data_IF_743505949391
#
_entry.id   IF_743505949391
#
_cell.length_a   1.000
_cell.length_b   1.000
_cell.length_c   1.000
_cell.angle_alpha   90.00
_cell.angle_beta   90.00
_cell.angle_gamma   90.00
#
_symmetry.space_group_name_H-M   'P 1'
#
loop_
_entity.id
_entity.type
_entity.pdbx_description
1 polymer ?
#
# COMPACT_ATOMS: atom_id res chain seq x y z
N UNK A 1 5.73 14.80 -10.05
CA UNK A 1 4.78 13.93 -8.42
C UNK A 1 4.60 15.11 -7.29
N UNK A 2 3.58 14.90 -6.67
CA UNK A 2 3.71 15.51 -5.34
C UNK A 2 4.63 15.94 -4.31
N UNK A 3 4.86 16.45 -2.95
CA UNK A 3 5.04 15.99 -2.09
C UNK A 3 5.32 15.05 -1.08
N UNK A 4 5.96 14.63 -0.33
CA UNK A 4 5.34 13.58 0.66
C UNK A 4 4.39 14.19 1.72
N UNK A 5 4.76 15.77 2.38
CA UNK A 5 3.72 16.12 2.76
C UNK A 5 2.29 16.06 2.05
N UNK A 6 2.33 15.89 1.16
CA UNK A 6 0.64 16.49 0.14
C UNK A 6 0.46 14.77 0.14
N UNK A 7 1.38 13.65 -0.05
CA UNK A 7 0.98 12.36 -0.27
C UNK A 7 0.50 11.95 1.21
N UNK A 8 1.01 12.55 2.43
CA UNK A 8 0.40 12.30 3.85
C UNK A 8 -0.90 12.55 4.63
N UNK A 9 -1.22 14.30 3.80
CA UNK A 9 -2.58 14.75 3.18
C UNK A 9 -3.40 13.77 2.82
N UNK A 10 -3.11 13.30 1.91
CA UNK A 10 -4.15 12.64 0.96
C UNK A 10 -4.55 11.33 1.68
N UNK A 11 -3.71 10.75 1.88
CA UNK A 11 -3.43 9.33 2.91
C UNK A 11 -4.51 9.73 4.14
N UNK A 12 -3.97 10.19 4.72
CA UNK A 12 -5.19 10.73 6.12
C UNK A 12 -6.78 11.05 5.65
N UNK A 13 -7.05 11.54 4.42
CA UNK A 13 -8.42 11.68 3.87
C UNK A 13 -8.60 10.15 3.58
N UNK A 14 -8.14 9.40 2.85
CA UNK A 14 -8.26 8.23 2.50
C UNK A 14 -8.82 7.31 3.45
N UNK A 15 -8.00 7.73 4.60
CA UNK A 15 -8.18 6.68 5.82
C UNK A 15 -9.29 6.88 6.45
N UNK A 16 -9.99 8.57 6.57
CA UNK A 16 -11.05 8.47 7.28
C UNK A 16 -12.29 7.35 6.39
N UNK A 17 -11.79 7.35 4.56
CA UNK A 17 -13.06 6.61 3.94
C UNK A 17 -13.06 4.93 5.08
N UNK A 18 -12.15 4.68 5.00
CA UNK A 18 -11.93 3.74 6.11
C UNK A 18 -13.09 3.55 7.16
N UNK A 19 -14.03 2.28 6.87
CA UNK A 19 -14.74 2.11 8.63
C UNK A 19 -14.32 2.06 9.42
N UNK A 20 -14.43 2.34 10.73
CA UNK A 20 -13.69 2.78 11.97
C UNK A 20 -13.35 0.86 12.34
N UNK A 21 -15.16 -0.18 11.91
CA UNK A 21 -14.54 -1.40 12.76
C UNK A 21 -13.51 -2.05 11.91
N UNK A 22 -12.78 -1.67 10.76
CA UNK A 22 -11.39 -1.95 9.99
C UNK A 22 -10.26 -1.74 11.22
N UNK A 23 -10.26 -0.78 11.82
CA UNK A 23 -8.99 -0.29 12.31
C UNK A 23 -8.76 -1.23 13.86
N UNK A 24 -9.83 -2.22 13.97
CA UNK A 24 -9.70 -2.72 15.26
C UNK A 24 -8.44 -3.64 15.41
N UNK A 25 -7.56 -3.63 15.85
CA UNK A 25 -6.42 -4.44 16.19
C UNK A 25 -5.35 -4.33 15.21
N UNK A 26 -5.48 -2.96 14.91
CA UNK A 26 -4.41 -2.38 13.72
C UNK A 26 -3.74 -1.30 14.54
N UNK A 27 -2.84 -1.83 16.20
CA UNK A 27 -1.73 -1.12 16.83
C UNK A 27 -0.89 -0.12 16.14
N UNK A 28 -0.43 -0.61 15.16
CA UNK A 28 0.62 0.48 14.73
C UNK A 28 0.53 1.10 13.86
N UNK A 29 -1.17 1.37 13.44
CA UNK A 29 -1.94 2.10 12.27
C UNK A 29 -1.04 2.43 10.38
N UNK A 30 -1.41 3.57 10.12
CA UNK A 30 -0.60 3.93 8.94
C UNK A 30 0.34 4.01 8.97
N UNK A 31 1.54 3.62 8.46
CA UNK A 31 2.97 4.39 8.28
C UNK A 31 3.45 4.82 6.81
N UNK A 32 4.11 5.98 6.44
CA UNK A 32 4.24 6.49 5.93
C UNK A 32 5.58 6.13 5.69
N UNK A 33 6.68 5.42 4.58
CA UNK A 33 8.22 5.37 4.07
C UNK A 33 7.90 6.43 2.98
N UNK A 34 9.21 7.18 3.45
CA UNK A 34 10.17 7.90 2.21
C UNK A 34 10.61 7.62 1.19
N UNK A 35 11.08 5.98 1.28
CA UNK A 35 11.85 5.18 0.12
C UNK A 35 11.30 3.96 -0.24
N UNK A 36 11.53 3.65 -1.10
CA UNK A 36 10.97 2.80 -2.27
C UNK A 36 11.24 1.14 -2.03
N UNK A 37 10.38 0.16 -2.14
CA UNK A 37 10.89 -1.20 -1.97
C UNK A 37 10.66 -1.67 -3.47
N UNK A 38 11.85 -2.79 -3.99
CA UNK A 38 11.36 -3.30 -4.84
C UNK A 38 11.18 -4.92 -4.09
N UNK A 39 10.26 -5.79 -5.42
CA UNK A 39 9.80 -6.78 -4.78
C UNK A 39 11.05 -7.94 -4.76
N UNK A 40 11.23 -8.99 -3.86
CA UNK A 40 12.27 -9.67 -3.85
C UNK A 40 12.77 -10.52 -5.38
N UNK A 41 11.63 -10.86 -5.92
CA UNK A 41 11.17 -11.39 -7.56
C UNK A 41 11.90 -10.60 -8.23
N UNK A 42 12.14 -9.38 -8.37
CA UNK A 42 12.63 -7.92 -9.12
C UNK A 42 13.43 -8.52 -10.15
N UNK A 43 13.63 -8.27 -11.24
CA UNK A 43 15.05 -8.54 -11.95
C UNK A 43 15.16 -7.49 -13.10
N UNK A 44 14.05 -6.65 -13.03
CA UNK A 44 14.60 -5.22 -13.88
C UNK A 44 14.09 -3.77 -13.30
N UNK A 45 14.14 -4.25 -11.95
CA UNK A 45 14.31 -2.88 -11.68
C UNK A 45 12.57 -2.01 -11.45
N UNK A 46 11.88 -2.64 -11.74
CA UNK A 46 10.39 -2.06 -11.82
C UNK A 46 9.27 -2.18 -11.12
N UNK A 47 9.80 -3.86 -10.43
CA UNK A 47 8.41 -4.29 -9.79
C UNK A 47 8.65 -3.92 -8.25
N UNK A 48 7.56 -2.72 -7.81
CA UNK A 48 7.66 -1.67 -6.66
C UNK A 48 6.68 -2.08 -5.80
N UNK A 49 6.88 -2.76 -4.72
CA UNK A 49 5.76 -2.85 -3.61
C UNK A 49 5.33 -1.41 -3.03
N UNK A 50 4.23 -1.41 -3.23
CA UNK A 50 3.03 0.67 -2.83
C UNK A 50 3.03 0.23 -1.41
N UNK A 51 2.54 -0.75 -1.27
CA UNK A 51 1.76 -0.66 0.40
C UNK A 51 2.26 -2.41 0.77
N UNK A 52 2.77 -2.54 2.19
CA UNK A 52 2.32 -3.53 2.81
C UNK A 52 1.83 -3.98 4.24
N UNK A 53 1.39 -5.01 4.36
CA UNK A 53 0.31 -5.19 5.82
C UNK A 53 1.27 -6.14 6.69
N UNK A 54 1.62 -5.50 7.75
CA UNK A 54 2.76 -6.13 8.61
C UNK A 54 2.55 -6.79 10.23
N UNK A 55 2.93 -7.47 10.21
CA UNK A 55 2.97 -8.01 12.10
C UNK A 55 3.83 -7.96 12.79
N UNK A 56 4.37 -6.80 13.60
CA UNK A 56 5.71 -6.96 14.33
C UNK A 56 5.49 -6.93 15.63
N UNK A 57 6.47 -7.78 16.48
CA UNK A 57 6.69 -7.96 17.69
C UNK A 57 6.35 -7.01 18.50
N UNK A 58 6.97 -6.00 18.11
CA UNK A 58 7.09 -4.42 18.68
C UNK A 58 5.73 -3.47 18.45
N UNK A 59 5.33 -3.77 17.39
CA UNK A 59 4.56 -2.43 16.74
C UNK A 59 3.37 -3.16 17.00
N UNK A 60 3.46 -4.01 16.65
CA UNK A 60 1.99 -4.90 16.42
C UNK A 60 1.43 -5.11 14.88
N UNK A 61 0.46 -5.20 14.80
CA UNK A 61 -0.28 -5.22 13.25
C UNK A 61 -0.16 -3.64 12.59
N UNK A 62 0.22 -3.52 11.22
CA UNK A 62 0.08 -1.70 10.55
C UNK A 62 0.38 -2.33 9.32
N UNK A 63 0.45 -0.82 8.91
CA UNK A 63 0.08 -0.61 7.49
C UNK A 63 1.43 0.62 6.47
N UNK A 64 2.10 -0.28 5.79
CA UNK A 64 2.81 0.41 5.60
C UNK A 64 3.07 1.16 4.01
N UNK A 65 3.02 2.53 3.82
CA UNK A 65 2.44 3.34 2.61
C UNK A 65 4.30 3.70 2.00
N UNK A 66 4.46 3.09 1.02
CA UNK A 66 6.13 3.63 0.41
C UNK A 66 6.22 4.42 -0.55
N UNK A 67 5.83 6.08 -0.19
CA UNK A 67 5.97 7.04 -0.87
C UNK A 67 7.08 6.99 -1.92
N UNK A 68 8.16 6.34 -2.11
CA UNK A 68 9.13 6.31 -3.07
C UNK A 68 8.92 5.44 -4.25
N UNK A 69 8.06 4.24 -3.64
CA UNK A 69 7.47 3.31 -4.63
C UNK A 69 6.50 4.13 -5.59
N UNK A 70 5.85 4.84 -5.05
CA UNK A 70 4.75 5.65 -5.49
C UNK A 70 4.90 6.67 -6.92
N UNK A 71 5.92 7.04 -5.96
CA UNK A 71 7.03 9.02 -7.07
C UNK A 71 8.06 7.54 -8.08
N UNK A 72 8.24 6.89 -8.19
CA UNK A 72 8.77 5.99 -9.02
C UNK A 72 7.80 5.45 -10.10
N UNK A 73 6.56 4.62 -9.59
CA UNK A 73 5.90 4.01 -10.83
C UNK A 73 5.28 4.43 -11.25
N UNK A 74 4.54 5.69 -10.47
CA UNK A 74 3.54 6.81 -10.97
C UNK A 74 3.80 8.10 -10.89
N UNK A 75 5.00 8.75 -11.47
CA UNK A 75 5.44 9.58 -11.38
C UNK A 75 4.87 10.55 -12.75
N UNK A 76 4.56 9.85 -13.53
CA UNK A 76 3.30 10.49 -14.93
C UNK A 76 1.99 10.59 -14.24
N UNK A 77 1.36 10.04 -13.25
CA UNK A 77 0.07 11.12 -12.94
C UNK A 77 -0.09 12.00 -12.14
N UNK A 78 -1.24 12.64 -12.24
CA UNK A 78 -1.61 14.09 -11.96
C UNK A 78 -2.00 13.44 -10.67
N UNK A 79 -2.18 14.36 -9.61
CA UNK A 79 -2.67 14.31 -8.16
C UNK A 79 -4.34 13.57 -8.17
N UNK A 80 -5.37 13.56 -8.98
CA UNK A 80 -6.36 13.29 -8.76
C UNK A 80 -6.23 11.58 -9.28
N UNK A 81 -5.72 10.97 -10.51
CA UNK A 81 -5.34 9.92 -10.55
C UNK A 81 -4.26 9.36 -9.87
N UNK A 82 -3.06 9.95 -8.85
CA UNK A 82 -2.70 9.48 -7.46
C UNK A 82 -3.33 9.16 -6.69
N UNK A 83 -4.14 9.56 -6.36
CA UNK A 83 -5.13 9.63 -4.90
C UNK A 83 -5.76 8.42 -5.54
N UNK A 84 -6.14 8.12 -6.80
CA UNK A 84 -6.84 6.68 -6.80
C UNK A 84 -5.94 5.40 -6.63
N UNK A 85 -5.13 5.38 -7.27
CA UNK A 85 -4.08 4.66 -6.98
C UNK A 85 -4.02 4.47 -5.10
N UNK A 86 -3.42 5.75 -4.74
CA UNK A 86 -3.40 5.70 -2.81
C UNK A 86 -4.66 4.77 -2.51
N UNK A 87 -5.57 4.91 -3.19
CA UNK A 87 -6.96 4.62 -1.88
C UNK A 87 -6.95 2.48 -3.05
N UNK A 88 -6.97 2.66 -3.91
CA UNK A 88 -6.69 1.15 -4.03
C UNK A 88 -5.56 0.23 -3.56
N UNK A 89 -4.56 0.87 -3.12
CA UNK A 89 -3.35 0.06 -2.35
C UNK A 89 -4.23 0.26 -0.80
N UNK A 90 -4.27 1.06 -0.21
CA UNK A 90 -4.61 1.34 1.61
C UNK A 90 -6.34 0.10 1.43
N UNK A 91 -7.54 0.31 0.39
CA UNK A 91 -7.89 -0.90 0.45
C UNK A 91 -7.69 -1.92 0.59
N UNK A 92 -6.57 -2.06 -0.02
CA UNK A 92 -5.93 -3.69 -0.51
C UNK A 92 -5.01 -4.21 0.90
N UNK A 93 -4.43 -3.37 1.13
CA UNK A 93 -4.10 -3.57 2.70
C UNK A 93 -4.98 -3.86 3.71
N UNK A 94 -5.58 -2.83 4.01
CA UNK A 94 -6.93 -3.27 4.92
C UNK A 94 -7.79 -4.30 4.50
N UNK A 95 -7.90 -5.09 3.25
CA UNK A 95 -8.60 -6.43 3.42
C UNK A 95 -7.42 -7.12 3.98
N UNK A 96 -6.34 -7.52 3.98
CA UNK A 96 -5.42 -8.27 4.21
C UNK A 96 -5.57 -8.36 5.62
N UNK A 97 -5.49 -7.18 6.64
CA UNK A 97 -5.79 -6.79 7.95
C UNK A 97 -7.46 -7.47 8.45
N UNK A 98 -7.90 -7.61 7.60
CA UNK A 98 -9.58 -7.80 7.95
C UNK A 98 -9.28 -9.29 7.78
N UNK A 99 -9.27 -10.19 6.75
CA UNK A 99 -8.59 -11.15 6.67
C UNK A 99 -7.76 -12.29 7.81
N UNK A 100 -7.17 -11.63 7.24
CA UNK A 100 -5.99 -12.16 8.76
C UNK A 100 -6.61 -11.89 9.96
N UNK A 101 -7.37 -11.10 10.61
CA UNK A 101 -8.10 -11.36 11.71
C UNK A 101 -9.02 -12.36 11.80
N UNK A 102 -9.76 -12.89 10.26
CA UNK A 102 -10.29 -13.55 10.66
C UNK A 102 -9.85 -15.09 10.47
N UNK A 103 -8.41 -14.99 10.35
CA UNK A 103 -7.47 -16.76 10.14
C UNK A 103 -7.85 -17.12 8.59
N UNK A 104 -8.08 -16.65 7.94
CA UNK A 104 -8.57 -16.34 6.32
C UNK A 104 -7.47 -16.55 5.02
N UNK A 105 -6.40 -16.19 5.79
CA UNK A 105 -4.89 -15.79 4.58
C UNK A 105 -4.03 -15.77 5.18
N UNK A 106 -2.80 -15.71 4.67
CA UNK A 106 -1.30 -15.76 5.51
C UNK A 106 -0.43 -14.77 3.95
N UNK A 107 0.48 -14.32 4.55
CA UNK A 107 1.28 -12.86 4.29
C UNK A 107 1.89 -13.25 2.91
N UNK A 108 1.97 -14.96 2.46
CA UNK A 108 2.78 -15.37 1.23
C UNK A 108 1.77 -15.19 -0.03
N UNK A 109 0.11 -15.36 0.10
CA UNK A 109 -0.89 -14.86 -1.13
C UNK A 109 -0.68 -13.37 -0.64
N UNK A 110 -0.89 -12.37 0.52
CA UNK A 110 -0.33 -11.47 0.43
C UNK A 110 -0.16 -10.86 -0.98
N UNK A 111 1.46 -11.02 -0.62
CA UNK A 111 2.68 -10.80 -1.91
C UNK A 111 2.52 -11.01 -3.22
N UNK A 112 1.85 -12.31 -3.57
CA UNK A 112 1.29 -12.76 -4.83
C UNK A 112 0.20 -11.60 -5.50
N UNK A 113 -1.00 -11.33 -4.45
CA UNK A 113 -1.79 -10.28 -4.63
C UNK A 113 -1.27 -8.77 -5.52
N UNK A 114 -0.45 -8.64 -4.39
CA UNK A 114 0.44 -6.94 -4.66
C UNK A 114 1.08 -7.05 -5.77
N UNK A 115 2.16 -7.73 -6.41
CA UNK A 115 2.60 -8.34 -7.86
C UNK A 115 1.43 -8.01 -8.79
N UNK A 116 0.54 -8.83 -8.84
CA UNK A 116 -0.68 -9.07 -9.97
C UNK A 116 -0.93 -7.69 -9.86
N UNK A 117 -1.19 -7.02 -8.71
CA UNK A 117 -2.50 -5.81 -8.96
C UNK A 117 -1.29 -4.33 -9.89
N UNK A 118 0.01 -4.42 -9.10
CA UNK A 118 0.97 -3.62 -10.12
C UNK A 118 1.08 -4.19 -11.29
N UNK A 119 1.28 -5.52 -11.65
CA UNK A 119 1.40 -5.53 -12.73
C UNK A 119 -0.10 -5.36 -13.66
N UNK A 120 -1.19 -5.55 -13.54
CA UNK A 120 -2.36 -4.89 -13.85
C UNK A 120 -2.18 -3.50 -14.29
N UNK A 121 -1.91 -2.41 -13.53
CA UNK A 121 -1.80 -1.02 -13.86
C UNK A 121 -0.18 -1.11 -14.27
N UNK A 122 0.63 -1.65 -14.81
CA UNK A 122 1.73 -1.29 -15.80
C UNK A 122 0.89 -1.62 -17.15
N UNK A 123 0.03 -2.63 -17.58
CA UNK A 123 -0.41 -3.08 -18.62
C UNK A 123 -1.31 -1.99 -19.14
N UNK A 124 -1.93 -1.32 -18.10
CA UNK A 124 -2.73 -0.39 -18.53
C UNK A 124 -2.34 0.79 -19.15
N UNK A 125 -1.01 1.13 -18.69
CA UNK A 125 -0.40 2.38 -18.60
C UNK A 125 0.54 2.65 -19.87
N UNK A 126 0.63 1.01 -20.63
CA UNK A 126 1.34 0.77 -21.73
C UNK A 126 0.61 1.59 -22.89
#
# INVERSE_FOLDING_TARGET
MISIDRFEEILSDLAEEIPQSFYEELNGGIVVEPGYLLHPEDRNGTLYVMGQYRIDPAMGKYIIMYYGSFKRAYRHLDEDELTEEMRKVLRHEFRHHVEGRAGVRDLEVWDAEQIAMYQEQQAENE
#
